data_IF_151681470973
#
_entry.id   IF_151681470973
#
_cell.length_a   1.000
_cell.length_b   1.000
_cell.length_c   1.000
_cell.angle_alpha   90.00
_cell.angle_beta   90.00
_cell.angle_gamma   90.00
#
_symmetry.space_group_name_H-M   'P 1'
#
loop_
_entity.id
_entity.type
_entity.pdbx_description
1 polymer ?
#
# COMPACT_ATOMS: atom_id res chain seq x y z
N UNK A 1 18.98 -18.30 -17.23
CA UNK A 1 18.88 -17.39 -16.28
C UNK A 1 20.41 -16.33 -16.03
N UNK A 2 21.51 -17.06 -16.22
CA UNK A 2 22.91 -16.34 -15.92
C UNK A 2 22.79 -14.64 -17.10
N UNK A 3 22.31 -14.80 -18.13
CA UNK A 3 22.06 -13.56 -18.98
C UNK A 3 21.38 -12.90 -18.44
N UNK A 4 20.23 -12.93 -18.03
CA UNK A 4 19.27 -12.29 -17.40
C UNK A 4 20.20 -11.39 -15.98
N UNK A 5 20.41 -12.37 -15.33
CA UNK A 5 21.14 -12.10 -14.07
C UNK A 5 22.46 -10.68 -14.85
N UNK A 6 23.63 -11.06 -15.54
CA UNK A 6 24.14 -10.44 -15.68
C UNK A 6 23.69 -9.39 -16.97
N UNK A 7 22.91 -9.20 -17.56
CA UNK A 7 21.71 -7.56 -18.05
C UNK A 7 21.48 -6.96 -16.58
N UNK A 8 21.09 -7.70 -15.32
CA UNK A 8 20.08 -6.62 -14.50
C UNK A 8 21.28 -5.93 -13.86
N UNK A 9 22.65 -6.79 -13.89
CA UNK A 9 23.53 -5.46 -13.19
C UNK A 9 24.04 -4.34 -13.90
N UNK A 10 23.20 -4.42 -14.93
CA UNK A 10 24.08 -3.31 -16.02
C UNK A 10 22.53 -2.44 -16.18
N UNK A 11 21.66 -2.95 -15.82
CA UNK A 11 20.06 -2.01 -16.06
C UNK A 11 19.53 -2.68 -14.49
N UNK A 12 19.62 -1.21 -13.61
CA UNK A 12 18.82 -1.05 -12.78
C UNK A 12 17.60 -1.12 -12.17
N UNK A 13 16.66 -0.76 -13.72
CA UNK A 13 15.56 -0.49 -13.57
C UNK A 13 14.91 -1.60 -14.32
N UNK A 14 15.84 -2.79 -14.78
CA UNK A 14 15.43 -4.07 -14.76
C UNK A 14 15.05 -4.68 -13.89
N UNK A 15 15.71 -4.69 -12.50
CA UNK A 15 15.99 -5.23 -11.45
C UNK A 15 15.08 -4.73 -11.13
N UNK A 16 14.44 -3.35 -10.97
CA UNK A 16 13.36 -3.02 -10.05
C UNK A 16 11.88 -2.94 -10.41
N UNK A 17 11.85 -3.45 -12.18
CA UNK A 17 10.70 -4.18 -12.41
C UNK A 17 10.56 -5.86 -12.03
N UNK A 18 11.65 -6.36 -11.49
CA UNK A 18 11.60 -7.78 -11.51
C UNK A 18 11.32 -8.00 -9.43
N UNK A 19 12.04 -6.77 -8.91
CA UNK A 19 11.22 -6.68 -7.56
C UNK A 19 9.58 -6.18 -7.37
N UNK A 20 9.40 -4.89 -8.52
CA UNK A 20 7.70 -5.20 -8.21
C UNK A 20 7.05 -5.99 -9.14
N UNK A 21 7.29 -6.86 -9.85
CA UNK A 21 6.61 -8.26 -10.10
C UNK A 21 6.82 -9.52 -9.26
N UNK A 22 7.90 -9.12 -8.14
CA UNK A 22 8.07 -10.54 -7.27
C UNK A 22 7.09 -9.81 -6.23
N UNK A 23 6.93 -8.73 -5.54
CA UNK A 23 6.56 -8.06 -4.90
C UNK A 23 4.53 -8.03 -4.42
N UNK A 24 4.32 -8.31 -6.32
CA UNK A 24 3.02 -8.53 -6.43
C UNK A 24 2.34 -9.91 -6.49
N UNK A 25 3.35 -11.07 -7.11
CA UNK A 25 2.90 -12.43 -7.01
C UNK A 25 3.97 -13.43 -6.26
N UNK A 26 4.91 -12.97 -5.05
CA UNK A 26 5.46 -13.68 -4.29
C UNK A 26 4.42 -14.84 -3.38
N UNK A 27 3.29 -13.97 -2.90
CA UNK A 27 2.39 -14.66 -1.59
C UNK A 27 1.53 -15.80 -2.93
N UNK A 28 1.47 -15.76 -4.07
CA UNK A 28 1.07 -16.99 -4.78
C UNK A 28 2.12 -17.83 -5.21
N UNK A 29 2.94 -17.04 -5.35
CA UNK A 29 4.24 -18.29 -5.19
C UNK A 29 4.57 -19.02 -4.30
N UNK A 30 4.15 -18.81 -3.27
CA UNK A 30 4.20 -18.99 -1.65
C UNK A 30 3.43 -20.17 -1.26
N UNK A 31 2.30 -19.72 -1.80
CA UNK A 31 0.59 -20.89 -1.75
C UNK A 31 1.13 -22.20 -2.51
N UNK A 32 1.31 -22.13 -4.28
CA UNK A 32 2.26 -23.17 -4.70
C UNK A 32 3.05 -23.87 -4.48
N UNK A 33 4.04 -23.48 -3.93
CA UNK A 33 5.78 -24.15 -3.52
C UNK A 33 5.00 -24.58 -2.18
N UNK A 34 4.52 -24.64 -1.27
CA UNK A 34 3.88 -25.07 0.04
C UNK A 34 5.05 -25.44 0.84
N UNK A 35 6.31 -24.51 0.77
CA UNK A 35 7.30 -24.94 1.84
C UNK A 35 8.36 -23.99 1.83
N UNK A 36 8.31 -22.76 1.49
CA UNK A 36 9.72 -21.81 1.42
C UNK A 36 9.51 -20.87 1.91
N UNK A 37 9.65 -19.94 2.54
CA UNK A 37 9.22 -18.48 3.25
C UNK A 37 10.24 -18.22 2.30
N UNK A 38 9.46 -17.53 1.18
CA UNK A 38 9.61 -16.81 -0.08
C UNK A 38 9.96 -14.80 -0.07
N UNK A 39 9.01 -14.52 1.44
CA UNK A 39 9.86 -12.96 1.73
C UNK A 39 11.52 -13.09 1.91
N UNK A 40 12.14 -14.15 2.01
CA UNK A 40 13.45 -13.63 1.68
C UNK A 40 13.66 -13.80 0.44
N UNK A 41 12.83 -13.92 -0.68
CA UNK A 41 13.01 -13.39 -2.28
C UNK A 41 13.01 -12.04 -2.62
N UNK A 42 12.00 -11.04 -2.03
CA UNK A 42 11.85 -9.99 -1.79
C UNK A 42 13.84 -9.10 -1.35
N UNK A 43 14.34 -10.11 0.06
CA UNK A 43 15.30 -9.04 0.47
C UNK A 43 16.86 -9.53 -0.42
N UNK A 44 16.81 -11.23 -1.58
CA UNK A 44 18.07 -11.17 -2.19
C UNK A 44 17.37 -10.08 -3.53
N UNK A 45 16.47 -10.01 -4.21
CA UNK A 45 16.40 -9.00 -4.91
C UNK A 45 16.64 -7.70 -4.99
N UNK A 46 16.27 -7.34 -3.72
CA UNK A 46 16.84 -5.72 -3.21
C UNK A 46 18.27 -5.74 -2.64
N UNK A 47 19.04 -6.61 -2.12
CA UNK A 47 20.22 -6.57 -2.68
C UNK A 47 21.28 -6.49 -3.94
N UNK A 48 20.74 -7.39 -5.01
CA UNK A 48 20.71 -7.34 -6.09
C UNK A 48 20.71 -5.97 -7.50
N UNK A 49 19.47 -5.42 -6.68
CA UNK A 49 18.89 -3.95 -6.79
C UNK A 49 19.94 -3.04 -6.36
N UNK A 50 20.52 -3.40 -5.12
CA UNK A 50 21.02 -2.23 -4.82
C UNK A 50 22.62 -2.55 -5.54
N UNK A 51 23.05 -2.90 -5.45
CA UNK A 51 24.86 -3.74 -6.10
C UNK A 51 24.56 -3.42 -7.82
N UNK A 52 23.38 -3.83 -8.42
CA UNK A 52 23.15 -3.18 -9.74
C UNK A 52 23.30 -1.62 -9.58
N UNK A 53 22.49 -0.83 -9.15
CA UNK A 53 23.36 0.53 -8.81
C UNK A 53 24.65 1.16 -8.44
N UNK A 54 25.25 0.55 -7.54
CA UNK A 54 26.31 0.50 -7.68
C UNK A 54 27.61 0.05 -8.33
N UNK A 55 27.32 -1.16 -9.51
CA UNK A 55 27.82 -0.93 -10.59
C UNK A 55 27.68 0.19 -11.49
N UNK A 56 26.56 -0.05 -11.74
CA UNK A 56 26.31 1.22 -12.69
C UNK A 56 26.64 2.88 -12.12
N UNK A 57 26.57 3.48 -11.26
CA UNK A 57 27.29 4.08 -10.33
C UNK A 57 29.36 4.28 -10.84
N UNK A 58 29.50 2.88 -10.10
CA UNK A 58 30.90 2.79 -10.47
C UNK A 58 31.37 2.60 -12.04
N UNK A 59 30.22 2.56 -12.92
CA UNK A 59 30.55 2.47 -14.30
C UNK A 59 30.61 3.95 -14.59
N UNK A 60 30.26 4.84 -14.39
CA UNK A 60 29.76 6.28 -14.80
C UNK A 60 28.52 5.93 -16.19
N UNK A 61 27.82 4.59 -16.61
CA UNK A 61 27.20 4.54 -17.21
C UNK A 61 25.73 5.14 -17.57
N UNK A 62 25.16 5.86 -16.53
CA UNK A 62 24.08 6.42 -16.12
C UNK A 62 24.09 7.80 -15.33
N UNK A 63 22.88 8.67 -15.91
CA UNK A 63 22.42 9.97 -15.60
C UNK A 63 21.57 9.99 -14.30
N UNK A 64 21.69 8.64 -13.23
CA UNK A 64 21.17 8.29 -12.05
C UNK A 64 21.62 9.46 -10.76
N UNK A 65 20.88 10.00 -10.64
CA UNK A 65 20.99 11.23 -9.35
C UNK A 65 21.02 10.66 -7.66
N UNK A 66 22.13 10.88 -6.91
CA UNK A 66 21.86 10.59 -5.87
C UNK A 66 20.78 11.44 -4.97
N UNK A 67 21.23 13.32 -5.59
CA UNK A 67 20.10 14.11 -5.13
C UNK A 67 19.23 13.60 -4.74
N UNK A 68 18.56 12.63 -5.50
CA UNK A 68 16.68 12.76 -5.96
C UNK A 68 16.45 11.94 -4.58
N UNK A 69 17.72 10.75 -4.04
CA UNK A 69 17.32 10.30 -2.51
C UNK A 69 17.19 11.13 -1.24
N UNK A 70 18.04 12.40 -1.64
CA UNK A 70 18.01 13.58 -0.56
C UNK A 70 16.54 14.30 -0.40
N UNK A 71 15.24 13.94 0.23
CA UNK A 71 14.34 14.67 0.64
C UNK A 71 13.26 14.65 1.58
N UNK A 72 12.45 15.11 1.83
CA UNK A 72 11.82 15.15 3.46
C UNK A 72 11.48 13.79 3.80
N UNK A 73 10.94 13.18 3.05
CA UNK A 73 10.62 11.34 3.57
C UNK A 73 12.20 10.37 4.04
N UNK A 74 13.60 10.82 3.22
CA UNK A 74 14.21 10.42 3.81
C UNK A 74 15.05 10.75 5.21
N UNK A 75 14.79 12.46 5.65
CA UNK A 75 15.34 13.01 6.20
C UNK A 75 14.63 13.09 7.73
N UNK A 76 13.26 12.58 7.60
CA UNK A 76 12.76 11.97 8.79
C UNK A 76 11.80 10.18 8.87
N UNK A 77 12.72 9.86 7.92
CA UNK A 77 12.97 8.26 8.15
C UNK A 77 14.01 8.11 8.98
N UNK A 78 14.89 8.82 8.90
CA UNK A 78 16.10 8.69 9.83
C UNK A 78 15.75 8.87 11.36
N UNK A 79 15.25 9.55 11.30
CA UNK A 79 14.49 10.00 12.83
C UNK A 79 13.95 8.17 13.10
N UNK A 80 12.96 7.62 12.28
CA UNK A 80 12.41 6.43 12.38
C UNK A 80 13.61 5.81 12.42
N UNK A 81 14.77 5.31 11.97
CA UNK A 81 15.62 4.22 11.54
C UNK A 81 16.51 4.37 13.52
N UNK A 82 16.70 5.49 13.69
CA UNK A 82 17.55 5.89 14.96
C UNK A 82 16.56 5.15 16.35
N UNK A 83 15.25 5.35 16.12
CA UNK A 83 14.29 5.49 17.16
C UNK A 83 14.01 3.58 16.86
N UNK A 84 14.17 2.62 15.95
CA UNK A 84 14.22 1.58 15.87
C UNK A 84 15.75 0.93 15.97
N UNK A 85 16.93 1.44 15.79
CA UNK A 85 18.26 1.14 16.29
C UNK A 85 18.54 1.48 18.59
N UNK A 86 17.08 2.23 18.70
CA UNK A 86 17.13 2.07 20.20
C UNK A 86 16.73 1.50 20.46
N UNK A 87 15.53 1.10 20.00
CA UNK A 87 14.57 -0.46 20.07
C UNK A 87 15.65 -1.60 20.67
N UNK A 88 16.51 -1.83 19.88
CA UNK A 88 17.51 -3.10 20.29
C UNK A 88 17.95 -2.84 21.45
N UNK A 89 17.69 -2.04 21.88
CA UNK A 89 17.98 -1.60 23.92
C UNK A 89 16.85 -1.76 25.07
N UNK A 90 15.16 -2.29 24.09
CA UNK A 90 13.94 -2.41 24.74
C UNK A 90 14.21 -4.02 25.55
N UNK A 91 14.45 -3.83 26.90
CA UNK A 91 14.76 -5.44 27.41
C UNK A 91 13.54 -6.74 27.54
N UNK A 92 12.11 -6.25 26.42
CA UNK A 92 11.55 -6.77 25.73
C UNK A 92 11.86 -7.74 24.60
N UNK A 93 12.47 -6.97 24.06
CA UNK A 93 13.19 -7.41 22.16
C UNK A 93 13.64 -8.92 22.41
N UNK A 94 13.54 -10.33 21.24
CA UNK A 94 14.01 -11.32 20.83
C UNK A 94 14.85 -11.05 19.96
N UNK A 95 15.64 -12.12 19.73
CA UNK A 95 16.25 -12.33 18.19
C UNK A 95 15.61 -12.17 17.28
N UNK A 96 14.11 -12.62 17.35
CA UNK A 96 13.03 -12.20 15.91
C UNK A 96 13.09 -10.80 15.81
N UNK A 97 12.67 -10.19 16.95
CA UNK A 97 12.61 -8.60 16.87
C UNK A 97 13.44 -8.10 16.14
N UNK A 98 14.96 -8.36 16.72
CA UNK A 98 15.95 -7.69 16.02
C UNK A 98 16.40 -7.56 14.34
N UNK A 99 15.90 -9.23 14.42
CA UNK A 99 15.64 -9.43 12.73
C UNK A 99 14.96 -8.72 11.88
N UNK A 100 13.52 -8.66 13.03
CA UNK A 100 12.20 -8.22 11.84
C UNK A 100 12.43 -6.51 11.69
N UNK A 101 12.75 -6.12 13.30
CA UNK A 101 13.16 -4.89 13.20
C UNK A 101 14.19 -4.02 12.09
N UNK A 102 15.40 -4.76 11.66
CA UNK A 102 16.29 -4.32 10.77
C UNK A 102 15.48 -4.84 9.35
N UNK A 103 15.50 -5.62 8.82
CA UNK A 103 15.21 -6.02 8.22
C UNK A 103 13.28 -5.38 7.44
N UNK A 104 12.38 -5.90 8.26
CA UNK A 104 11.25 -4.58 7.82
C UNK A 104 11.28 -3.47 8.13
N UNK A 105 11.60 -2.66 9.29
CA UNK A 105 11.61 -1.40 9.14
C UNK A 105 12.34 -0.43 8.72
N UNK A 106 13.61 -1.14 8.43
CA UNK A 106 14.88 -0.66 7.93
C UNK A 106 15.43 -1.06 6.63
N UNK A 107 15.55 -1.92 6.25
CA UNK A 107 16.13 -2.42 5.18
C UNK A 107 14.85 -2.31 4.01
N UNK A 108 13.90 -3.18 4.00
CA UNK A 108 12.49 -3.54 2.98
C UNK A 108 12.15 -1.81 3.05
N UNK A 109 12.15 -0.98 3.79
CA UNK A 109 11.28 0.17 3.62
C UNK A 109 12.60 1.36 2.99
N UNK A 110 13.47 1.58 4.14
CA UNK A 110 14.18 2.92 3.62
C UNK A 110 14.95 2.08 2.55
N UNK A 111 15.59 1.17 2.46
CA UNK A 111 16.53 1.15 1.37
C UNK A 111 15.62 0.87 0.33
N UNK A 112 14.92 0.23 -0.18
CA UNK A 112 13.90 0.22 -1.02
C UNK A 112 13.15 2.11 -1.64
N UNK A 113 13.25 2.67 -0.41
CA UNK A 113 12.63 3.55 -1.11
C UNK A 113 13.65 5.24 -1.72
N UNK A 114 15.19 4.88 -1.12
CA UNK A 114 16.06 5.08 -1.79
C UNK A 114 16.57 5.00 -3.11
N UNK A 115 15.80 3.68 -3.21
CA UNK A 115 16.14 3.13 -5.06
C UNK A 115 15.40 3.33 -5.97
N UNK A 116 14.07 3.21 -5.26
CA UNK A 116 13.34 3.97 -6.12
C UNK A 116 13.25 5.57 -6.28
N UNK A 117 13.53 6.39 -5.00
CA UNK A 117 14.01 7.95 -5.42
C UNK A 117 14.90 7.86 -6.86
N UNK A 118 15.97 6.89 -7.04
CA UNK A 118 16.98 7.13 -7.95
C UNK A 118 16.23 7.06 -9.51
N UNK A 119 15.59 5.86 -9.44
CA UNK A 119 14.78 5.30 -10.63
C UNK A 119 13.86 6.10 -11.07
N UNK A 120 12.88 6.09 -10.19
CA UNK A 120 11.58 7.08 -10.08
C UNK A 120 11.68 8.74 -10.44
N UNK A 121 12.83 9.07 -11.67
CA UNK A 121 13.10 10.44 -12.14
C UNK A 121 13.04 10.85 -13.10
N UNK A 122 12.42 9.91 -14.02
CA UNK A 122 11.63 10.38 -15.48
C UNK A 122 10.01 9.72 -15.79
N UNK A 123 10.00 11.14 -16.97
CA UNK A 123 8.37 10.78 -17.18
C UNK A 123 8.07 9.84 -18.24
N UNK A 124 8.78 8.78 -18.82
CA UNK A 124 9.22 7.22 -19.03
C UNK A 124 8.73 6.58 -17.92
N UNK A 125 9.38 6.65 -17.02
CA UNK A 125 9.47 5.68 -16.04
C UNK A 125 8.51 5.37 -15.37
N UNK A 126 7.25 6.65 -15.08
CA UNK A 126 6.44 7.47 -14.69
C UNK A 126 5.20 6.29 -15.39
N UNK A 127 5.00 6.41 -17.18
CA UNK A 127 4.19 5.94 -18.11
C UNK A 127 4.80 4.91 -17.57
N UNK A 128 5.93 3.93 -18.06
CA UNK A 128 5.53 2.66 -18.18
C UNK A 128 5.25 2.24 -16.31
N UNK A 129 5.36 2.44 -15.61
CA UNK A 129 5.51 2.53 -14.39
C UNK A 129 3.76 1.70 -14.27
N UNK A 130 2.85 3.05 -14.43
CA UNK A 130 1.80 3.12 -14.64
C UNK A 130 1.32 1.85 -15.92
N UNK A 131 1.57 1.30 -16.71
CA UNK A 131 1.00 0.52 -18.05
C UNK A 131 1.33 -1.06 -16.94
N UNK A 132 2.46 -1.01 -16.46
CA UNK A 132 2.95 -2.44 -15.46
C UNK A 132 1.88 -2.98 -14.61
N UNK A 133 1.58 -1.77 -13.83
CA UNK A 133 0.89 -1.92 -12.74
C UNK A 133 -0.76 -2.19 -12.87
N UNK A 134 -1.21 -1.33 -14.65
CA UNK A 134 -2.39 -1.64 -15.12
C UNK A 134 -2.33 -3.16 -16.01
N UNK A 135 -1.58 -3.89 -15.97
CA UNK A 135 -1.06 -4.79 -16.56
C UNK A 135 -1.19 -5.93 -15.69
N UNK A 136 -0.86 -5.98 -14.04
CA UNK A 136 -0.88 -6.87 -13.34
C UNK A 136 -2.05 -6.83 -12.38
N UNK A 137 -2.38 -5.63 -13.01
CA UNK A 137 -4.44 -5.39 -12.43
C UNK A 137 -4.91 -6.33 -13.10
N UNK A 138 -4.96 -6.33 -14.51
CA UNK A 138 -5.77 -7.41 -15.66
C UNK A 138 -5.64 -8.64 -15.20
N UNK A 139 -4.12 -9.64 -14.98
CA UNK A 139 -3.72 -10.76 -14.77
C UNK A 139 -4.31 -11.07 -13.18
N UNK A 140 -4.47 -9.82 -12.45
CA UNK A 140 -5.22 -10.00 -10.75
C UNK A 140 -6.78 -10.06 -11.02
N UNK A 141 -7.25 -9.11 -11.72
CA UNK A 141 -8.61 -9.40 -12.12
C UNK A 141 -9.36 -10.24 -12.78
N UNK A 142 -8.39 -10.95 -13.55
CA UNK A 142 -9.05 -12.33 -14.08
C UNK A 142 -8.74 -13.52 -13.63
N UNK A 143 -7.95 -13.91 -12.16
CA UNK A 143 -7.91 -14.48 -11.66
C UNK A 143 -8.77 -14.41 -10.05
N UNK A 144 -9.35 -12.90 -10.18
CA UNK A 144 -10.83 -13.17 -8.84
C UNK A 144 -11.85 -13.67 -10.11
N UNK A 145 -11.94 -13.36 -11.29
CA UNK A 145 -12.83 -13.77 -11.93
C UNK A 145 -12.75 -15.44 -12.02
N UNK A 146 -11.88 -15.94 -12.00
CA UNK A 146 -11.32 -17.36 -11.86
C UNK A 146 -12.06 -17.81 -10.43
N UNK A 147 -11.51 -17.16 -9.33
CA UNK A 147 -11.81 -17.33 -8.30
C UNK A 147 -13.18 -17.67 -7.99
N UNK A 148 -14.27 -16.73 -8.89
CA UNK A 148 -15.89 -16.22 -8.26
C UNK A 148 -16.47 -17.27 -9.03
N UNK A 149 -15.74 -17.81 -10.80
CA UNK A 149 -16.80 -18.53 -11.16
C UNK A 149 -16.46 -20.24 -11.66
N UNK A 150 -15.37 -20.23 -11.45
CA UNK A 150 -14.98 -21.38 -11.82
C UNK A 150 -14.37 -22.15 -10.05
N UNK A 151 -14.34 -21.41 -9.01
CA UNK A 151 -14.03 -21.74 -7.67
C UNK A 151 -12.53 -21.51 -7.11
N UNK A 152 -11.95 -21.86 -6.20
CA UNK A 152 -10.98 -22.16 -5.64
C UNK A 152 -9.85 -23.34 -5.97
N UNK A 153 -8.45 -22.67 -6.81
CA UNK A 153 -7.97 -24.30 -6.85
C UNK A 153 -7.23 -24.89 -5.63
N UNK A 154 -6.52 -26.28 -6.09
CA UNK A 154 -6.30 -27.36 -4.41
C UNK A 154 -5.30 -26.40 -3.56
N UNK A 155 -4.63 -25.59 -4.12
CA UNK A 155 -3.67 -24.61 -3.30
C UNK A 155 -4.36 -23.62 -2.63
N UNK A 156 -5.20 -23.20 -3.13
CA UNK A 156 -5.75 -22.13 -2.27
C UNK A 156 -7.25 -22.47 -1.42
N UNK A 157 -7.64 -24.16 -1.49
CA UNK A 157 -8.19 -24.75 -0.84
C UNK A 157 -7.47 -25.21 0.10
N UNK A 158 -6.35 -25.87 0.50
CA UNK A 158 -5.40 -26.05 1.25
C UNK A 158 -5.33 -25.01 2.22
N UNK A 159 -4.88 -23.87 1.81
CA UNK A 159 -4.88 -22.34 2.39
C UNK A 159 -6.02 -22.26 3.22
N UNK A 160 -7.10 -21.90 2.44
CA UNK A 160 -8.31 -22.13 2.95
C UNK A 160 -8.40 -22.88 4.19
N UNK A 161 -8.77 -24.01 4.18
CA UNK A 161 -9.47 -25.10 4.88
C UNK A 161 -8.23 -25.74 5.91
N UNK A 162 -7.31 -26.13 5.24
CA UNK A 162 -5.97 -26.63 6.18
C UNK A 162 -4.96 -25.70 6.62
N UNK A 163 -4.38 -24.15 6.36
CA UNK A 163 -4.11 -23.24 6.99
C UNK A 163 -5.24 -22.35 7.75
N UNK A 164 -6.66 -22.58 7.80
CA UNK A 164 -8.00 -22.21 8.55
C UNK A 164 -7.73 -20.39 8.18
N UNK A 165 -7.59 -20.20 6.94
CA UNK A 165 -7.56 -18.88 6.57
C UNK A 165 -9.27 -18.98 5.84
N UNK A 166 -9.52 -19.66 5.94
CA UNK A 166 -11.62 -19.98 5.89
C UNK A 166 -12.21 -18.99 6.70
N UNK A 167 -11.33 -18.78 7.84
CA UNK A 167 -12.24 -17.91 9.24
C UNK A 167 -12.49 -16.78 9.05
N UNK A 168 -11.45 -15.94 8.06
CA UNK A 168 -11.81 -14.62 7.77
C UNK A 168 -12.00 -14.05 6.12
N UNK A 169 -12.12 -15.28 5.43
CA UNK A 169 -12.14 -15.42 3.78
C UNK A 169 -13.95 -15.80 3.74
N UNK A 170 -14.22 -17.62 4.32
CA UNK A 170 -15.53 -17.54 3.74
C UNK A 170 -16.72 -17.40 5.30
N UNK A 171 -17.19 -16.18 5.35
CA UNK A 171 -18.44 -15.42 5.95
C UNK A 171 -19.80 -15.95 5.74
N UNK A 172 -20.39 -16.01 6.78
CA UNK A 172 -21.70 -15.74 6.77
C UNK A 172 -22.37 -14.60 5.77
N UNK A 173 -21.91 -13.66 5.76
CA UNK A 173 -22.02 -12.61 4.96
C UNK A 173 -21.53 -12.50 3.13
N UNK A 174 -20.78 -13.34 3.03
CA UNK A 174 -20.45 -13.68 2.11
C UNK A 174 -18.83 -14.46 1.74
N UNK A 175 -18.46 -14.87 0.73
CA UNK A 175 -16.74 -15.12 -0.15
C UNK A 175 -16.24 -13.46 0.10
N UNK A 176 -15.01 -13.39 0.14
CA UNK A 176 -13.87 -12.63 0.52
C UNK A 176 -12.75 -12.98 -0.54
N UNK A 177 -12.69 -12.61 -1.70
CA UNK A 177 -11.74 -12.72 -2.58
C UNK A 177 -10.54 -12.40 -2.70
N UNK A 178 -9.66 -12.84 -2.58
CA UNK A 178 -8.34 -12.19 -2.72
C UNK A 178 -7.12 -12.44 -3.90
N UNK A 179 -7.60 -13.03 -4.70
CA UNK A 179 -6.55 -12.85 -6.20
C UNK A 179 -5.69 -13.59 -5.38
N UNK A 180 -4.28 -12.66 -6.04
CA UNK A 180 -2.80 -13.45 -6.35
C UNK A 180 -2.35 -12.80 -4.83
N UNK A 181 -2.85 -11.99 -3.24
CA UNK A 181 -2.24 -11.35 -2.52
C UNK A 181 -2.27 -12.15 -1.50
N UNK A 182 -1.68 -11.45 -0.57
CA UNK A 182 -2.12 -12.17 0.81
C UNK A 182 -3.15 -12.63 1.15
N UNK A 183 -3.98 -11.81 1.25
CA UNK A 183 -5.44 -11.40 2.22
C UNK A 183 -6.40 -10.92 1.01
N UNK A 184 -7.64 -10.49 1.64
CA UNK A 184 -8.78 -9.92 0.89
C UNK A 184 -8.31 -8.70 1.43
N UNK A 185 -8.01 -8.48 2.65
CA UNK A 185 -8.18 -6.64 2.90
C UNK A 185 -7.37 -6.37 2.05
N UNK A 186 -5.68 -7.16 1.66
CA UNK A 186 -4.64 -6.26 1.12
C UNK A 186 -5.17 -6.25 -0.21
N UNK A 187 -5.82 -7.22 -0.73
CA UNK A 187 -6.34 -6.89 -2.02
C UNK A 187 -7.40 -6.42 -2.22
N UNK A 188 -8.16 -5.53 -1.26
CA UNK A 188 -8.85 -5.02 -1.35
C UNK A 188 -8.45 -3.67 -1.39
N UNK A 189 -7.76 -3.21 -0.62
CA UNK A 189 -6.86 -2.35 -0.39
C UNK A 189 -5.89 -1.42 -1.57
N UNK A 190 -5.56 -2.52 -2.20
CA UNK A 190 -4.84 -2.40 -3.49
C UNK A 190 -5.55 -2.06 -4.91
N UNK A 191 -5.89 -2.65 -4.79
CA UNK A 191 -7.61 -2.74 -5.71
C UNK A 191 -8.44 -1.59 -5.66
N UNK A 192 -8.53 -0.48 -4.27
CA UNK A 192 -9.11 0.49 -4.43
C UNK A 192 -8.09 1.88 -4.38
N UNK A 193 -6.76 1.52 -4.40
CA UNK A 193 -5.61 2.03 -4.81
C UNK A 193 -5.56 2.33 -5.86
N UNK A 194 -5.66 1.54 -6.89
CA UNK A 194 -5.81 0.93 -8.23
C UNK A 194 -6.95 2.08 -8.82
N UNK A 195 -8.12 2.02 -8.02
CA UNK A 195 -9.42 2.76 -8.45
C UNK A 195 -9.32 4.20 -8.28
N UNK A 196 -8.37 4.77 -7.44
CA UNK A 196 -8.36 6.12 -6.72
C UNK A 196 -7.30 6.68 -8.20
N UNK A 197 -6.37 5.91 -8.51
CA UNK A 197 -4.95 6.67 -9.20
C UNK A 197 -5.38 6.62 -11.02
N UNK A 198 -6.02 5.43 -11.25
CA UNK A 198 -6.53 5.29 -12.70
C UNK A 198 -7.80 6.04 -13.26
N UNK A 199 -8.54 6.26 -11.88
CA UNK A 199 -9.56 7.40 -12.11
C UNK A 199 -9.66 8.53 -12.23
N UNK A 200 -8.12 9.55 -11.58
CA UNK A 200 -7.91 10.29 -11.99
C UNK A 200 -7.12 10.64 -12.92
N UNK A 201 -6.14 9.78 -13.28
CA UNK A 201 -5.42 10.04 -14.05
C UNK A 201 -6.55 9.67 -15.35
N UNK A 202 -6.82 8.49 -16.22
CA UNK A 202 -7.66 8.65 -16.76
C UNK A 202 -8.86 9.90 -17.15
N UNK A 203 -10.00 10.55 -15.99
CA UNK A 203 -10.16 11.97 -16.59
C UNK A 203 -9.16 12.92 -17.20
N UNK A 204 -8.48 12.73 -16.51
CA UNK A 204 -7.16 14.14 -17.08
C UNK A 204 -6.71 13.81 -18.18
N UNK A 205 -6.88 12.42 -18.62
CA UNK A 205 -5.82 11.92 -19.79
C UNK A 205 -5.85 12.37 -20.96
N UNK A 206 -6.11 13.47 -22.09
CA UNK A 206 -6.10 13.78 -23.19
C UNK A 206 -6.19 12.69 -24.30
N UNK A 207 -5.11 11.67 -24.27
CA UNK A 207 -5.23 10.87 -25.52
C UNK A 207 -6.38 10.09 -25.15
N UNK A 208 -7.19 9.72 -25.90
CA UNK A 208 -8.56 9.30 -26.35
C UNK A 208 -8.27 7.34 -25.82
N UNK A 209 -6.89 6.86 -26.53
CA UNK A 209 -6.93 5.47 -26.41
C UNK A 209 -6.47 5.17 -24.45
N UNK A 210 -5.32 6.66 -24.46
CA UNK A 210 -4.96 5.93 -22.97
C UNK A 210 -5.74 6.50 -21.70
N UNK A 211 -7.20 7.43 -22.20
CA UNK A 211 -7.86 7.43 -21.00
C UNK A 211 -8.88 6.05 -20.74
N UNK A 212 -9.46 5.53 -22.21
CA UNK A 212 -10.05 4.43 -22.29
C UNK A 212 -9.68 3.22 -21.34
N UNK A 213 -8.18 2.99 -21.45
CA UNK A 213 -7.15 1.97 -20.91
C UNK A 213 -7.04 2.31 -19.29
N UNK A 214 -6.94 3.50 -18.77
CA UNK A 214 -6.98 4.01 -17.33
C UNK A 214 -8.12 3.60 -16.71
N UNK A 215 -9.66 4.02 -17.58
CA UNK A 215 -10.78 4.24 -16.94
C UNK A 215 -11.50 2.58 -16.94
N UNK A 216 -10.74 1.49 -18.16
CA UNK A 216 -11.20 0.42 -17.75
C UNK A 216 -10.69 -0.23 -16.37
N UNK A 217 -9.07 -0.19 -16.38
CA UNK A 217 -8.35 -0.21 -15.13
C UNK A 217 -9.06 -0.24 -13.91
N UNK A 218 -9.26 0.94 -13.69
CA UNK A 218 -10.04 1.92 -12.66
C UNK A 218 -11.56 0.90 -12.48
N UNK A 219 -12.44 0.53 -13.14
CA UNK A 219 -13.34 -0.36 -13.40
C UNK A 219 -13.26 -1.37 -12.82
N UNK A 220 -11.91 -2.09 -13.41
CA UNK A 220 -11.52 -3.12 -12.38
C UNK A 220 -11.33 -3.48 -11.42
N UNK A 221 -10.41 -2.01 -10.81
CA UNK A 221 -10.25 -1.85 -9.76
C UNK A 221 -11.45 -1.92 -8.42
N UNK A 222 -12.56 -0.85 -8.72
CA UNK A 222 -13.64 -0.84 -8.56
C UNK A 222 -13.95 -2.18 -8.04
N UNK A 223 -14.48 -2.83 -9.07
CA UNK A 223 -14.92 -4.69 -8.68
C UNK A 223 -14.30 -4.81 -7.77
N UNK A 224 -12.78 -5.10 -8.12
CA UNK A 224 -11.88 -6.31 -7.22
C UNK A 224 -12.26 -5.16 -5.90
N UNK A 225 -12.12 -4.32 -5.45
CA UNK A 225 -12.45 -3.93 -4.24
C UNK A 225 -13.66 -4.04 -3.82
N UNK A 226 -14.58 -3.94 -4.51
CA UNK A 226 -15.98 -3.98 -3.93
C UNK A 226 -15.93 -6.20 -3.91
N UNK A 227 -15.43 -7.19 -4.10
CA UNK A 227 -15.27 -8.72 -4.85
C UNK A 227 -14.67 -9.13 -3.55
N UNK A 228 -13.11 -7.76 -3.12
CA UNK A 228 -12.69 -8.37 -1.62
C UNK A 228 -13.63 -8.28 -0.52
N UNK A 229 -14.34 -7.79 -0.08
CA UNK A 229 -15.71 -7.53 0.58
C UNK A 229 -14.57 -6.78 2.04
N UNK A 230 -13.81 -6.10 1.30
CA UNK A 230 -13.14 -5.45 3.21
C UNK A 230 -13.48 -4.65 3.13
N UNK A 231 -14.01 -3.97 3.99
CA UNK A 231 -14.76 -2.30 4.60
C UNK A 231 -14.10 -1.24 4.34
N UNK A 232 -12.72 -1.59 5.09
CA UNK A 232 -11.21 -0.96 5.09
C UNK A 232 -10.89 -0.24 3.42
N UNK A 233 -10.95 -1.06 2.86
CA UNK A 233 -10.72 -0.85 1.38
C UNK A 233 -11.58 0.62 0.69
N UNK A 234 -12.32 0.41 0.82
CA UNK A 234 -13.65 1.54 1.01
C UNK A 234 -12.64 3.06 1.39
N UNK A 235 -11.98 3.03 2.65
CA UNK A 235 -11.58 4.49 2.82
C UNK A 235 -10.45 4.80 2.03
N UNK A 236 -9.82 4.04 1.24
CA UNK A 236 -8.65 3.88 0.36
C UNK A 236 -9.03 5.55 -1.00
N UNK A 237 -10.30 5.04 -1.59
CA UNK A 237 -10.51 6.11 -2.68
C UNK A 237 -11.67 7.56 -2.12
N UNK A 238 -12.65 7.01 -1.42
CA UNK A 238 -13.08 7.93 -0.57
C UNK A 238 -11.92 8.97 0.24
N UNK A 239 -11.05 8.63 0.77
CA UNK A 239 -10.22 9.59 1.15
C UNK A 239 -9.47 9.98 0.38
N UNK A 240 -8.88 9.17 -0.61
CA UNK A 240 -8.01 10.04 -1.75
C UNK A 240 -8.85 11.07 -2.63
N UNK A 241 -9.91 10.74 -3.43
CA UNK A 241 -10.42 11.96 -3.14
C UNK A 241 -11.00 13.17 -2.82
N UNK A 242 -11.36 12.87 -1.62
CA UNK A 242 -11.33 14.01 -0.91
C UNK A 242 -10.25 15.11 -0.69
N UNK A 243 -8.98 14.16 -0.23
CA UNK A 243 -7.92 15.31 -0.69
C UNK A 243 -7.52 15.74 -2.33
N UNK A 244 -7.77 14.83 -3.23
CA UNK A 244 -8.01 15.53 -4.30
C UNK A 244 -8.84 16.65 -4.66
N UNK A 245 -9.67 16.67 -4.16
CA UNK A 245 -10.50 18.01 -4.17
C UNK A 245 -9.72 19.17 -3.33
N UNK A 246 -9.09 18.78 -2.27
CA UNK A 246 -7.87 20.39 -1.76
C UNK A 246 -7.45 20.93 -2.79
N UNK A 247 -6.20 19.54 -3.72
CA UNK A 247 -5.03 19.67 -4.03
C UNK A 247 -5.28 20.06 -5.53
N UNK A 248 -6.22 19.93 -6.14
CA UNK A 248 -6.32 20.19 -7.44
C UNK A 248 -6.85 21.64 -8.00
N UNK A 249 -6.99 22.38 -6.72
CA UNK A 249 -7.26 23.65 -7.28
C UNK A 249 -8.39 24.25 -8.55
N UNK A 250 -9.12 22.88 -8.50
CA UNK A 250 -10.15 22.96 -9.54
C UNK A 250 -11.82 22.98 -9.04
N UNK A 251 -12.61 24.52 -8.90
CA UNK A 251 -14.07 24.61 -7.94
C UNK A 251 -14.74 22.92 -8.86
N UNK A 252 -14.54 23.29 -9.95
CA UNK A 252 -15.46 22.59 -11.06
C UNK A 252 -15.33 20.50 -10.45
N UNK A 253 -13.93 20.19 -10.12
CA UNK A 253 -13.74 18.74 -9.65
C UNK A 253 -14.23 18.79 -8.35
N UNK A 254 -13.74 19.80 -7.19
CA UNK A 254 -14.49 19.59 -6.27
C UNK A 254 -15.84 19.25 -6.37
N UNK A 255 -16.65 20.45 -6.92
CA UNK A 255 -18.14 20.03 -6.67
C UNK A 255 -18.51 18.69 -7.41
N UNK A 256 -17.95 18.10 -8.46
CA UNK A 256 -18.32 16.74 -9.30
C UNK A 256 -18.26 15.76 -7.92
N UNK A 257 -16.64 15.70 -7.48
CA UNK A 257 -16.34 14.91 -6.65
C UNK A 257 -17.13 14.85 -4.99
N UNK A 258 -17.58 15.83 -4.55
CA UNK A 258 -18.25 16.17 -3.34
C UNK A 258 -19.61 15.61 -3.96
N UNK A 259 -20.33 15.99 -5.01
CA UNK A 259 -21.37 15.41 -5.15
C UNK A 259 -21.63 14.28 -5.21
N UNK A 260 -20.32 13.46 -6.16
CA UNK A 260 -20.46 12.09 -6.52
C UNK A 260 -20.39 11.18 -5.49
N UNK A 261 -19.14 11.60 -4.24
CA UNK A 261 -19.61 11.26 -3.05
C UNK A 261 -20.51 10.73 -2.26
N UNK A 262 -20.83 12.46 -2.05
CA UNK A 262 -22.50 12.06 -1.15
C UNK A 262 -23.62 11.20 -1.94
N UNK A 263 -23.83 11.31 -2.86
CA UNK A 263 -24.51 10.95 -3.66
C UNK A 263 -24.31 9.01 -3.55
N UNK A 264 -22.78 8.71 -3.60
CA UNK A 264 -22.72 7.35 -3.21
C UNK A 264 -22.65 7.22 -1.61
N UNK A 265 -22.60 8.05 -0.72
CA UNK A 265 -22.49 7.38 0.79
C UNK A 265 -24.52 7.64 0.89
N UNK A 266 -24.71 8.47 0.23
CA UNK A 266 -26.25 8.51 0.17
C UNK A 266 -27.05 7.39 0.00
N UNK A 267 -26.84 6.74 -0.43
CA UNK A 267 -26.92 5.51 -1.87
C UNK A 267 -26.62 4.36 -0.43
N UNK A 268 -25.52 4.02 -0.09
CA UNK A 268 -25.30 3.11 0.94
C UNK A 268 -25.26 3.30 2.32
N UNK A 269 -25.45 4.60 2.82
CA UNK A 269 -26.10 5.08 4.39
C UNK A 269 -27.66 4.65 3.95
N UNK A 270 -28.20 5.28 3.31
CA UNK A 270 -29.49 5.40 3.53
C UNK A 270 -30.66 4.82 2.82
N UNK A 271 -30.39 4.07 1.74
CA UNK A 271 -31.11 3.28 0.95
C UNK A 271 -30.78 2.08 1.02
N UNK A 272 -31.94 1.23 0.67
CA UNK A 272 -32.17 -0.40 0.74
C UNK A 272 -31.69 -1.16 -0.47
N UNK A 273 -31.92 -0.47 -1.70
CA UNK A 273 -31.60 -0.96 -2.90
C UNK A 273 -30.55 -1.78 -2.69
N UNK A 274 -30.50 -2.79 -3.43
CA UNK A 274 -30.00 -3.84 -3.60
C UNK A 274 -29.22 -4.60 -2.51
N UNK A 275 -29.83 -4.43 -1.60
CA UNK A 275 -29.91 -5.74 -0.35
C UNK A 275 -29.49 -6.68 -1.04
N UNK A 276 -30.20 -7.37 -2.06
CA UNK A 276 -30.46 -8.81 -2.12
C UNK A 276 -28.54 -9.74 -2.67
N UNK A 277 -27.65 -7.96 -3.00
CA UNK A 277 -26.85 -8.25 -3.49
C UNK A 277 -25.63 -8.23 -2.04
N UNK A 278 -25.15 -9.38 -2.15
CA UNK A 278 -23.87 -9.87 -0.47
C UNK A 278 -23.23 -8.65 -0.76
N UNK A 279 -22.25 -7.84 -1.74
CA UNK A 279 -20.93 -7.27 -1.85
C UNK A 279 -21.84 -5.73 -1.36
N UNK A 280 -23.05 -5.11 -1.94
CA UNK A 280 -23.67 -3.79 -1.44
C UNK A 280 -24.34 -4.06 0.06
N UNK A 281 -25.09 -4.76 0.09
CA UNK A 281 -25.39 -5.44 1.84
C UNK A 281 -23.64 -4.71 2.41
N UNK A 282 -22.83 -6.06 2.15
CA UNK A 282 -21.31 -5.58 2.82
C UNK A 282 -20.86 -4.59 2.67
N UNK A 283 -20.77 -3.58 1.95
CA UNK A 283 -20.25 -2.16 1.75
C UNK A 283 -21.29 -1.51 3.13
N UNK A 284 -22.46 -1.73 2.87
CA UNK A 284 -23.18 -0.48 3.92
C UNK A 284 -22.72 -1.01 5.35
N UNK A 285 -22.27 -2.30 5.79
CA UNK A 285 -21.95 -2.04 7.22
C UNK A 285 -21.00 -1.29 7.16
N UNK A 286 -20.09 -0.89 6.46
CA UNK A 286 -19.19 0.38 6.70
C UNK A 286 -19.03 1.36 7.35
N UNK A 287 -20.87 1.97 6.87
CA UNK A 287 -21.75 2.98 7.27
C UNK A 287 -22.92 2.82 8.76
N UNK A 288 -22.66 1.38 8.98
CA UNK A 288 -23.67 1.22 10.70
C UNK A 288 -22.34 0.38 11.45
N UNK A 289 -21.18 1.34 12.05
CA UNK A 289 -19.72 0.31 12.71
C UNK A 289 -20.77 -0.05 13.81
N UNK A 290 -21.78 0.46 15.07
CA UNK A 290 -22.45 -0.21 15.87
C UNK A 290 -22.82 -1.62 15.44
N UNK A 291 -23.17 -1.83 14.87
CA UNK A 291 -24.17 -2.78 14.27
C UNK A 291 -22.84 -4.50 13.99
N UNK A 292 -22.04 -3.71 14.11
CA UNK A 292 -20.96 -5.06 13.36
C UNK A 292 -20.07 -5.19 14.61
N UNK A 293 -20.23 -7.24 14.97
CA UNK A 293 -19.76 -7.55 15.75
C UNK A 293 -18.29 -7.83 15.48
N UNK A 294 -17.81 -7.60 14.44
CA UNK A 294 -16.34 -7.56 14.16
C UNK A 294 -15.60 -6.08 14.60
N UNK A 295 -16.34 -5.03 14.26
CA UNK A 295 -15.82 -3.94 14.95
C UNK A 295 -15.96 -3.84 16.34
N UNK A 296 -16.89 -4.00 17.09
CA UNK A 296 -17.22 -4.01 18.38
C UNK A 296 -16.10 -5.05 19.39
N UNK A 297 -15.52 -6.28 18.53
CA UNK A 297 -14.35 -6.93 19.02
C UNK A 297 -13.07 -6.43 18.80
N UNK A 298 -13.05 -5.78 17.93
CA UNK A 298 -11.91 -4.23 17.52
C UNK A 298 -11.53 -3.52 18.92
N UNK A 299 -12.82 -3.12 18.63
CA UNK A 299 -13.13 -1.39 19.84
C UNK A 299 -12.90 -2.43 21.23
N UNK A 300 -13.04 -3.22 21.74
CA UNK A 300 -12.77 -3.88 22.86
C UNK A 300 -11.08 -4.47 23.19
N UNK A 301 -10.55 -4.98 22.37
CA UNK A 301 -9.23 -5.85 22.06
C UNK A 301 -8.39 -4.21 22.08
N UNK A 302 -8.45 -3.59 21.30
CA UNK A 302 -7.93 -1.91 21.75
C UNK A 302 -7.96 -1.55 23.51
N UNK A 303 -8.99 -1.51 23.48
CA UNK A 303 -8.98 -1.06 25.20
C UNK A 303 -8.37 -1.88 26.22
N UNK A 304 -8.43 -3.73 25.53
CA UNK A 304 -7.59 -4.12 26.12
C UNK A 304 -6.15 -3.64 26.12
N UNK A 305 -5.87 -3.47 25.06
CA UNK A 305 -4.24 -3.31 24.65
C UNK A 305 -3.87 -1.93 25.51
N UNK A 306 -4.92 -1.05 25.66
CA UNK A 306 -4.53 0.49 25.88
C UNK A 306 -4.56 0.24 27.56
N UNK A 307 -4.95 -0.08 28.32
CA UNK A 307 -4.54 -1.07 29.48
C UNK A 307 -2.99 -1.65 29.87
N UNK A 308 -2.92 -2.81 29.03
CA UNK A 308 -1.61 -3.51 28.90
C UNK A 308 -0.40 -2.23 28.78
N UNK A 309 -0.42 -1.74 27.65
CA UNK A 309 0.19 -1.05 26.84
C UNK A 309 0.60 0.33 27.84
N UNK A 310 -0.22 1.07 28.72
CA UNK A 310 0.13 1.95 29.65
C UNK A 310 1.48 2.12 29.83
N UNK A 311 2.09 1.11 30.43
CA UNK A 311 3.01 0.81 31.34
C UNK A 311 4.18 0.86 30.88
N UNK A 312 4.01 0.62 29.54
CA UNK A 312 5.44 0.38 27.86
C UNK A 312 5.28 1.58 26.96
N UNK A 313 5.97 2.80 27.57
CA UNK A 313 5.57 4.07 26.51
C UNK A 313 6.05 3.65 25.41
N UNK A 314 7.42 2.80 25.16
CA UNK A 314 8.46 2.51 24.10
C UNK A 314 7.98 0.92 23.67
N UNK A 315 6.73 0.10 24.27
CA UNK A 315 6.05 -0.59 23.66
C UNK A 315 6.77 -1.91 24.03
N UNK A 316 5.76 -3.07 24.13
CA UNK A 316 6.94 -4.14 24.21
C UNK A 316 7.78 -5.13 23.60
N UNK A 317 8.37 -4.32 22.63
CA UNK A 317 9.22 -4.56 21.67
C UNK A 317 8.74 -5.19 20.05
N UNK A 318 9.89 -4.80 19.30
CA UNK A 318 9.91 -5.46 17.83
C UNK A 318 9.21 -6.66 17.95
N UNK A 319 8.08 -7.29 16.54
CA UNK A 319 7.81 -8.56 16.70
C UNK A 319 7.47 -9.06 17.71
N UNK A 320 7.07 -8.66 19.07
CA UNK A 320 6.03 -8.67 20.04
C UNK A 320 4.62 -8.96 19.97
N UNK A 321 3.77 -9.92 20.37
CA UNK A 321 2.26 -9.46 20.47
C UNK A 321 1.89 -10.03 22.12
N UNK A 322 0.82 -9.28 22.21
CA UNK A 322 0.19 -9.18 23.90
C UNK A 322 -0.07 -10.40 23.87
N UNK A 323 -0.05 -10.75 24.75
CA UNK A 323 -0.61 -12.48 25.47
C UNK A 323 -1.95 -11.92 25.35
N UNK A 324 -3.17 -13.08 25.31
CA UNK A 324 -4.68 -13.12 25.82
C UNK A 324 -4.81 -13.20 27.31
N UNK A 325 -3.82 -14.11 28.06
CA UNK A 325 -3.64 -14.34 29.65
C UNK A 325 -3.48 -13.15 29.97
N UNK A 326 -3.33 -12.44 29.69
CA UNK A 326 -3.43 -10.58 31.07
C UNK A 326 -4.97 -10.19 31.41
N UNK A 327 -5.69 -10.76 30.01
CA UNK A 327 -7.11 -9.85 30.22
C UNK A 327 -8.44 -10.87 30.71
N UNK A 328 -7.81 -11.22 30.93
CA UNK A 328 -9.01 -12.66 31.33
C UNK A 328 -8.55 -12.71 32.88
N UNK A 329 -9.76 -12.38 33.49
CA UNK A 329 -9.75 -12.46 34.74
C UNK A 329 -10.86 -13.75 35.26
N UNK A 330 -11.41 -14.19 34.70
CA UNK A 330 -12.09 -15.70 34.40
C UNK A 330 -11.75 -16.70 33.89
N UNK A 331 -11.49 -17.80 34.57
CA UNK A 331 -10.69 -18.78 34.76
C UNK A 331 -11.12 -19.65 33.50
N UNK A 332 -11.13 -19.51 32.18
CA UNK A 332 -11.63 -19.86 31.19
C UNK A 332 -10.44 -19.58 30.28
N UNK A 333 -9.12 -20.39 30.36
CA UNK A 333 -8.11 -20.40 29.57
C UNK A 333 -7.93 -20.69 28.14
N UNK A 334 -7.56 -19.83 27.48
CA UNK A 334 -7.51 -19.66 25.69
C UNK A 334 -5.71 -19.05 25.49
N UNK A 335 -5.65 -20.27 25.09
CA UNK A 335 -3.79 -19.88 24.84
C UNK A 335 -3.85 -19.04 23.83
N UNK A 336 -3.55 -17.66 23.84
CA UNK A 336 -3.21 -16.87 22.61
C UNK A 336 -2.92 -15.79 22.54
N UNK A 337 -2.76 -14.73 21.14
CA UNK A 337 -2.28 -13.62 21.16
C UNK A 337 -3.37 -12.62 20.94
N UNK A 338 -3.49 -11.08 21.12
CA UNK A 338 -4.23 -10.58 20.84
C UNK A 338 -3.99 -10.30 19.29
N UNK A 339 -4.64 -10.25 18.19
CA UNK A 339 -4.27 -10.47 16.84
C UNK A 339 -4.19 -8.37 16.90
N UNK A 340 -2.81 -7.80 16.52
CA UNK A 340 -2.93 -6.43 15.66
C UNK A 340 -3.58 -6.45 14.76
N UNK A 341 -5.24 -6.25 15.00
CA UNK A 341 -6.27 -5.94 13.93
C UNK A 341 -6.12 -4.89 12.68
N UNK A 342 -4.75 -3.70 13.15
CA UNK A 342 -4.84 -2.49 11.59
C UNK A 342 -2.93 -2.75 12.24
N UNK A 343 -2.52 -1.33 11.12
CA UNK A 343 -0.96 -1.54 11.05
C UNK A 343 -0.56 -0.58 12.33
N UNK A 344 -1.43 0.38 12.22
CA UNK A 344 -0.94 1.41 13.31
C UNK A 344 -1.28 0.61 14.81
N UNK A 345 -1.67 -0.18 15.29
CA UNK A 345 -2.17 -1.20 16.47
C UNK A 345 -0.83 -1.61 16.24
N UNK A 346 -0.63 -2.58 15.12
CA UNK A 346 1.39 -3.55 15.23
C UNK A 346 2.24 -2.60 15.55
N UNK A 347 2.01 -0.85 15.16
CA UNK A 347 3.18 -0.28 15.39
C UNK A 347 2.93 0.43 17.07
N UNK A 348 1.63 0.56 17.25
CA UNK A 348 1.58 0.82 18.90
C UNK A 348 1.80 -0.41 19.69
N UNK A 349 1.67 -1.56 19.64
CA UNK A 349 2.21 -2.82 20.27
C UNK A 349 3.96 -3.06 20.39
N UNK A 350 4.61 -2.63 19.38
CA UNK A 350 5.81 -3.05 19.21
C UNK A 350 6.88 -1.85 19.57
N UNK A 351 6.25 -0.70 19.16
CA UNK A 351 7.20 0.34 19.43
C UNK A 351 6.44 1.51 20.66
N UNK A 352 5.27 1.25 21.02
CA UNK A 352 4.76 1.88 21.85
C UNK A 352 4.07 3.65 21.25
N UNK A 353 3.54 4.40 22.46
CA UNK A 353 3.00 5.31 22.16
C UNK A 353 3.66 6.18 21.20
N UNK A 354 4.90 6.01 22.10
CA UNK A 354 6.41 7.14 21.10
C UNK A 354 6.42 6.68 19.77
N UNK A 355 6.90 5.54 19.39
CA UNK A 355 6.55 4.93 17.68
C UNK A 355 5.80 5.26 17.05
N UNK A 356 4.26 5.43 17.68
CA UNK A 356 3.11 5.49 17.08
C UNK A 356 3.03 6.93 16.82
N UNK A 357 3.02 7.99 17.28
CA UNK A 357 3.33 9.07 17.02
C UNK A 357 4.16 9.34 15.77
N UNK A 358 5.30 8.84 16.25
CA UNK A 358 6.76 9.53 15.47
C UNK A 358 6.20 8.82 13.99
N UNK A 359 5.78 7.33 13.80
CA UNK A 359 5.34 7.44 12.64
C UNK A 359 3.98 7.77 12.08
N UNK A 360 3.28 8.17 12.37
CA UNK A 360 2.41 9.20 12.39
C UNK A 360 2.76 10.48 11.81
N UNK A 361 3.46 11.02 12.27
CA UNK A 361 4.33 12.37 12.44
C UNK A 361 4.95 12.28 11.12
N UNK A 362 5.88 11.07 10.62
CA UNK A 362 6.87 10.89 9.23
C UNK A 362 5.77 11.02 8.25
N UNK A 363 4.96 10.21 8.28
CA UNK A 363 3.51 10.46 7.00
C UNK A 363 3.06 11.33 7.16
N UNK A 364 2.44 12.03 8.01
CA UNK A 364 1.87 13.34 7.91
C UNK A 364 2.91 14.15 6.97
N UNK A 365 4.46 14.66 7.22
CA UNK A 365 4.94 15.48 7.24
C UNK A 365 5.47 14.73 5.56
N UNK A 366 5.78 14.20 5.60
CA UNK A 366 6.07 13.19 4.04
C UNK A 366 4.46 13.91 2.91
N UNK A 367 3.49 13.21 3.33
CA UNK A 367 2.24 13.95 2.77
C UNK A 367 1.70 15.04 2.53
N UNK A 368 2.37 16.10 3.38
CA UNK A 368 2.29 17.40 3.53
C UNK A 368 3.13 18.15 2.48
N UNK A 369 4.94 17.16 2.30
CA UNK A 369 5.76 17.57 1.60
C UNK A 369 5.78 16.90 0.13
N UNK A 370 4.70 15.66 -0.11
CA UNK A 370 4.03 15.85 -1.48
C UNK A 370 3.19 16.91 -1.75
N UNK A 371 1.96 16.84 -0.93
CA UNK A 371 1.05 18.36 -1.51
C UNK A 371 1.67 19.29 -1.62
N UNK A 372 2.68 20.04 -1.25
CA UNK A 372 3.65 21.15 -1.36
C UNK A 372 4.02 21.28 -2.73
N UNK A 373 4.77 20.01 -3.07
CA UNK A 373 5.59 19.72 -4.60
C UNK A 373 4.23 19.81 -5.62
N UNK A 374 3.68 18.94 -5.30
CA UNK A 374 2.03 18.96 -6.30
C UNK A 374 1.40 20.36 -6.42
N UNK A 375 1.11 20.92 -5.69
CA UNK A 375 0.47 22.10 -6.07
C UNK A 375 1.41 23.16 -5.99
N UNK A 376 2.56 23.59 -5.99
CA UNK A 376 3.48 24.74 -5.99
C UNK A 376 4.56 24.19 -6.97
N UNK A 377 5.43 22.91 -6.81
CA UNK A 377 6.47 23.14 -7.86
C UNK A 377 6.28 22.43 -8.96
N UNK A 378 5.18 21.91 -8.78
CA UNK A 378 4.48 20.65 -10.60
C UNK A 378 3.95 22.67 -11.42
N UNK A 379 4.59 22.53 -12.53
CA UNK A 379 3.75 23.28 -13.54
C UNK A 379 2.67 22.78 -14.86
N UNK A 380 3.51 21.33 -15.37
CA UNK A 380 2.41 20.65 -16.13
C UNK A 380 1.86 20.24 -15.34
N UNK A 381 0.21 20.55 -16.08
CA UNK A 381 -1.03 20.19 -16.09
C UNK A 381 -1.33 18.56 -16.18
N UNK A 382 -0.40 17.78 -16.48
CA UNK A 382 -1.44 16.66 -16.72
C UNK A 382 -0.28 15.53 -15.59
N UNK A 383 0.83 15.74 -15.43
CA UNK A 383 2.03 15.75 -14.47
C UNK A 383 1.26 15.55 -13.14
N UNK A 384 1.05 16.74 -12.98
CA UNK A 384 0.25 17.68 -11.58
C UNK A 384 -0.68 16.62 -11.15
N UNK A 385 -1.92 16.50 -12.06
CA UNK A 385 -3.11 15.15 -11.84
C UNK A 385 -2.30 14.05 -11.28
N UNK A 386 -1.27 13.22 -12.40
CA UNK A 386 -0.88 12.25 -12.03
C UNK A 386 0.13 11.90 -10.77
N UNK A 387 0.80 13.02 -10.08
CA UNK A 387 1.27 13.22 -9.01
C UNK A 387 0.31 13.34 -8.28
N UNK A 388 -0.43 14.44 -8.47
CA UNK A 388 -1.79 14.06 -7.47
C UNK A 388 -2.62 12.67 -6.90
N UNK A 389 -2.74 12.20 -7.82
CA UNK A 389 -3.29 10.99 -7.90
C UNK A 389 -2.70 10.23 -6.73
N UNK A 390 -1.31 9.43 -6.92
CA UNK A 390 0.10 9.08 -5.83
C UNK A 390 -0.50 9.30 -4.50
N UNK A 391 -0.63 11.19 -4.57
CA UNK A 391 -0.71 11.72 -3.01
C UNK A 391 -1.38 11.49 -2.63
N UNK A 392 -2.83 11.60 -3.07
CA UNK A 392 -4.29 11.04 -2.74
C UNK A 392 -4.35 9.35 -1.96
N UNK A 393 -3.78 8.87 -3.10
CA UNK A 393 -3.44 7.59 -2.55
C UNK A 393 -3.01 6.96 -1.59
N UNK A 394 -1.76 7.23 -1.49
CA UNK A 394 -1.32 6.98 -0.24
C UNK A 394 -1.85 7.50 0.25
N UNK A 395 -2.32 8.92 0.93
CA UNK A 395 -3.14 9.09 2.23
C UNK A 395 -4.45 8.33 2.31
N UNK A 396 -5.25 7.91 1.11
CA UNK A 396 -6.14 6.65 1.34
C UNK A 396 -5.64 4.94 1.99
N UNK A 397 -4.56 4.80 1.14
CA UNK A 397 -3.88 3.53 1.94
C UNK A 397 -3.34 3.90 3.46
N UNK A 398 -2.81 4.94 3.89
CA UNK A 398 -2.63 5.35 5.11
C UNK A 398 -3.83 5.09 6.23
N UNK A 399 -4.76 6.01 6.02
CA UNK A 399 -6.28 6.04 6.52
C UNK A 399 -6.69 4.50 6.24
N UNK A 400 -6.94 3.86 5.57
CA UNK A 400 -7.33 2.22 5.51
C UNK A 400 -6.34 1.48 6.64
N UNK A 401 -5.24 1.95 6.73
CA UNK A 401 -4.23 1.61 7.69
C UNK A 401 -4.81 1.65 9.54
N UNK A 402 -5.62 1.90 9.72
CA UNK A 402 -6.61 2.15 10.96
C UNK A 402 -7.37 1.23 10.91
N UNK A 403 -7.90 0.50 10.08
CA UNK A 403 -9.00 -0.87 9.84
C UNK A 403 -8.37 -2.22 9.46
N UNK A 404 -6.96 -2.03 8.98
CA UNK A 404 -6.45 -3.27 8.12
C UNK A 404 -4.72 -3.11 8.55
N UNK A 405 -3.83 -4.04 8.17
CA UNK A 405 -2.42 -4.46 7.92
C UNK A 405 -1.85 -3.86 6.73
N UNK A 406 -2.97 -3.84 5.49
CA UNK A 406 -2.47 -3.98 4.34
C UNK A 406 -1.22 -2.78 3.67
N UNK A 407 -1.15 -1.45 4.77
CA UNK A 407 0.31 -0.58 4.29
C UNK A 407 1.37 -1.10 4.73
N UNK A 408 1.50 -2.52 5.81
CA UNK A 408 2.74 -3.69 5.65
C UNK A 408 3.32 -4.78 5.04
N UNK A 409 1.89 -4.70 4.14
CA UNK A 409 2.37 -5.62 3.49
C UNK A 409 2.67 -5.78 2.01
N UNK A 410 3.49 -6.38 1.09
CA UNK A 410 3.66 -6.09 -0.38
C UNK A 410 2.43 -6.92 -1.23
N UNK A 411 1.75 -6.26 -1.78
CA UNK A 411 2.54 -5.29 -2.77
C UNK A 411 2.40 -3.91 -2.40
N UNK A 412 1.37 -3.42 -1.31
CA UNK A 412 0.93 -2.49 -0.76
C UNK A 412 2.19 -1.44 -0.53
N UNK A 413 2.87 -1.94 0.49
CA UNK A 413 4.03 -1.40 0.92
C UNK A 413 5.34 -0.54 0.11
N UNK A 414 5.22 -1.33 -1.56
CA UNK A 414 6.04 -1.12 -2.32
C UNK A 414 5.17 0.32 -3.42
N UNK A 415 4.01 0.25 -3.28
CA UNK A 415 3.29 1.05 -3.87
C UNK A 415 3.28 2.30 -3.26
N UNK A 416 3.40 2.34 -1.91
CA UNK A 416 3.82 3.61 -1.05
C UNK A 416 4.92 3.96 -1.54
N UNK A 417 5.87 2.88 -1.29
CA UNK A 417 7.08 3.93 -1.75
C UNK A 417 7.72 4.23 -2.98
N UNK A 418 7.03 3.37 -3.87
CA UNK A 418 7.25 4.04 -5.62
C UNK A 418 6.08 5.28 -5.42
N UNK A 419 5.15 5.65 -5.28
CA UNK A 419 4.46 6.80 -5.59
C UNK A 419 5.00 8.07 -4.56
N UNK A 420 5.04 7.75 -3.12
CA UNK A 420 6.04 8.57 -2.47
C UNK A 420 7.04 9.39 -3.59
N UNK A 421 8.51 8.28 -4.05
CA UNK A 421 9.46 8.37 -4.50
C UNK A 421 9.00 9.31 -6.08
N UNK A 422 8.36 8.71 -6.89
CA UNK A 422 7.97 9.86 -8.07
C UNK A 422 7.43 11.35 -7.55
N UNK A 423 6.65 11.38 -5.97
CA UNK A 423 6.22 12.95 -6.11
C UNK A 423 7.50 13.58 -5.63
N UNK A 424 7.95 12.89 -4.99
CA UNK A 424 9.07 13.64 -4.78
C UNK A 424 10.27 13.98 -5.55
N UNK A 425 10.49 13.57 -6.28
CA UNK A 425 10.78 13.84 -7.80
C UNK A 425 10.16 14.77 -9.10
N UNK A 426 8.90 14.60 -8.70
CA UNK A 426 7.81 16.08 -9.30
C UNK A 426 8.74 17.06 -10.17
N UNK A 427 9.45 17.56 -9.37
CA UNK A 427 9.59 18.83 -9.99
C UNK A 427 10.79 19.13 -10.64
N UNK A 428 11.19 17.70 -10.79
CA UNK A 428 12.67 17.48 -11.54
C UNK A 428 12.04 16.95 -13.09
N UNK A 429 11.36 15.76 -12.58
CA UNK A 429 10.17 15.62 -13.70
C UNK A 429 9.74 16.21 -14.59
N UNK A 430 9.08 17.93 -13.99
CA UNK A 430 8.48 18.91 -14.64
C UNK A 430 9.36 19.30 -15.53
N UNK A 431 10.80 19.44 -15.28
CA UNK A 431 12.27 20.38 -15.33
C UNK A 431 12.08 19.70 -16.94
N UNK A 432 12.36 17.85 -16.81
CA UNK A 432 12.31 17.23 -18.18
C UNK A 432 11.39 17.41 -19.35
N UNK A 433 9.78 17.82 -18.94
CA UNK A 433 8.90 17.76 -20.14
C UNK A 433 9.03 19.06 -20.43
N UNK A 434 9.22 19.91 -19.75
CA UNK A 434 9.67 21.46 -20.09
C UNK A 434 10.69 21.35 -21.32
N UNK A 435 11.71 20.53 -20.82
CA UNK A 435 12.75 20.86 -21.85
C UNK A 435 12.62 20.04 -23.45
N UNK A 436 11.70 18.81 -22.63
CA UNK A 436 11.29 18.33 -23.99
C UNK A 436 10.39 18.94 -25.52
N UNK A 437 9.42 19.36 -24.31
CA UNK A 437 8.73 20.88 -25.51
C UNK A 437 9.26 21.22 -25.66
N UNK A 438 10.17 22.23 -25.54
CA UNK A 438 10.91 23.14 -25.91
C UNK A 438 12.45 22.90 -27.56
N UNK A 439 12.25 21.44 -27.11
CA UNK A 439 12.88 21.08 -28.15
C UNK A 439 12.43 20.89 -29.47
N UNK A 440 11.51 20.08 -29.38
CA UNK A 440 10.10 19.73 -30.32
C UNK A 440 9.96 21.16 -31.23
N UNK A 441 9.48 22.25 -30.32
CA UNK A 441 8.76 23.34 -30.69
C UNK A 441 10.18 24.40 -31.85
N UNK A 442 11.35 23.84 -31.44
CA UNK A 442 12.50 24.27 -32.31
C UNK A 442 12.69 23.07 -33.55
N UNK A 443 11.97 22.57 -33.74
CA UNK A 443 12.52 21.55 -34.91
C UNK A 443 11.23 21.97 -36.02
#
# INVERSE_FOLDING_TARGET
>A
VILAVAYGFQNPYFVYLLYATYAFFFTTISRYTLKVKLSVGLDIILVYLSVSLLVVFYLKKTNFRLKDAVNIFTLSYIAWIIFILLQLANPHINEEGITHGIRIMILETFVLYIIASIISNSPKVLRNGLILIGLFTIIAFLKLMYQRYVGFDSSERYWLYVQEAAKTHILSTGIRYFSYFTDAGNFGTVMGAIATVYTIIGFNTRNRKFAIFYLSIAAMGIIGMLFSGTRGALVVPFAGLALYCLICKSIRTFAITIITGLCIFAFLAFTDIGNGNSFIRRARTAFRPTADASFNVRIQNRKEMALYLKDYPFGIGIANSIPKLWLKQDLTYEEGTLPPDSYFVSIWIQTGIVGLVLNITIYLVTLLGCCYIVMFKVKDRYLRHQLAAFTCTVFGILLSGYTGYAPGMPPTNFIIVAMIAFVMNGAYIDKQITQQKLTINKQ
#
